data_IF_662714980026
#
_entry.id   IF_662714980026
#
_cell.length_a   1.000
_cell.length_b   1.000
_cell.length_c   1.000
_cell.angle_alpha   90.00
_cell.angle_beta   90.00
_cell.angle_gamma   90.00
#
_symmetry.space_group_name_H-M   'P 1'
#
loop_
_entity.id
_entity.type
_entity.pdbx_description
1 polymer ?
#
# COMPACT_ATOMS: atom_id res chain seq x y z
N UNK A 1 25.07 -40.89 -7.23
CA UNK A 1 24.82 -41.18 -8.43
C UNK A 1 23.78 -40.17 -9.39
N UNK A 2 24.33 -40.23 -10.63
CA UNK A 2 24.08 -38.94 -11.17
C UNK A 2 22.44 -39.00 -11.96
N UNK A 3 22.28 -37.52 -12.65
CA UNK A 3 21.16 -37.42 -13.04
C UNK A 3 20.30 -37.45 -14.27
N UNK A 4 19.42 -37.30 -14.02
CA UNK A 4 18.25 -37.17 -15.43
C UNK A 4 16.85 -36.40 -15.32
N UNK A 5 16.80 -35.53 -15.84
CA UNK A 5 16.71 -34.90 -17.15
C UNK A 5 16.13 -33.22 -17.61
N UNK A 6 16.49 -32.32 -17.72
CA UNK A 6 16.23 -31.25 -19.19
C UNK A 6 15.17 -30.89 -19.12
N UNK A 7 14.65 -29.70 -19.19
CA UNK A 7 13.90 -28.95 -20.38
C UNK A 7 13.03 -29.22 -20.69
N UNK A 8 11.84 -28.40 -20.67
CA UNK A 8 10.91 -27.81 -21.60
C UNK A 8 10.88 -26.12 -21.20
N UNK A 9 11.70 -25.38 -22.08
CA UNK A 9 11.11 -24.24 -22.28
C UNK A 9 9.96 -24.09 -23.67
N UNK A 10 8.77 -23.43 -22.95
CA UNK A 10 7.80 -22.81 -24.38
C UNK A 10 7.95 -21.80 -24.72
N UNK A 11 9.10 -21.50 -25.51
CA UNK A 11 8.99 -20.05 -26.89
C UNK A 11 7.96 -20.13 -27.43
N UNK A 12 7.41 -18.96 -28.17
CA UNK A 12 6.51 -18.70 -28.79
C UNK A 12 5.70 -19.15 -29.30
N UNK A 13 4.70 -18.56 -29.53
CA UNK A 13 3.39 -17.94 -30.71
C UNK A 13 3.23 -16.54 -30.75
N UNK A 14 3.45 -16.15 -32.00
CA UNK A 14 3.60 -14.93 -32.64
C UNK A 14 2.24 -14.56 -32.77
N UNK A 15 1.48 -13.40 -32.70
CA UNK A 15 0.55 -12.97 -33.39
C UNK A 15 0.66 -11.80 -33.71
N UNK A 16 1.95 -11.39 -35.12
CA UNK A 16 2.08 -10.58 -35.72
C UNK A 16 0.35 -10.30 -36.69
N UNK A 17 -0.07 -9.45 -36.32
CA UNK A 17 -1.74 -9.38 -37.26
C UNK A 17 -1.03 -8.26 -37.39
N UNK A 18 -0.67 -8.07 -39.27
CA UNK A 18 -0.25 -7.10 -39.75
C UNK A 18 -1.65 -6.40 -40.15
N UNK A 19 -2.09 -5.52 -40.25
CA UNK A 19 -2.96 -4.23 -41.20
C UNK A 19 -2.11 -3.50 -41.32
N UNK A 20 -1.81 -3.34 -42.73
CA UNK A 20 -1.16 -2.55 -43.50
C UNK A 20 -2.46 -1.35 -44.22
N UNK A 21 -2.07 0.00 -43.40
CA UNK A 21 -2.79 0.90 -44.35
C UNK A 21 -3.48 2.04 -43.31
N UNK A 22 -2.65 2.86 -43.34
CA UNK A 22 -3.07 4.42 -43.24
C UNK A 22 -1.68 5.22 -42.31
N UNK A 23 -1.26 6.15 -43.24
CA UNK A 23 -0.31 7.37 -43.03
C UNK A 23 -1.17 8.27 -42.38
N UNK A 24 -1.26 8.17 -40.74
CA UNK A 24 -1.84 8.99 -39.83
C UNK A 24 -1.15 9.04 -38.52
N UNK A 25 0.18 9.93 -38.66
CA UNK A 25 0.54 10.23 -37.57
C UNK A 25 -1.01 10.86 -36.12
N UNK A 26 -1.32 9.78 -36.14
CA UNK A 26 -2.34 9.89 -34.82
C UNK A 26 -1.37 10.14 -33.83
N UNK A 27 -1.18 10.47 -33.34
CA UNK A 27 -0.46 11.16 -31.77
C UNK A 27 -1.22 10.46 -30.85
N UNK A 28 -0.49 9.50 -30.22
CA UNK A 28 -1.28 7.57 -28.88
C UNK A 28 -1.36 8.71 -28.09
N UNK A 29 -2.65 9.08 -28.37
CA UNK A 29 -3.29 10.50 -26.77
C UNK A 29 -2.76 9.36 -25.35
N UNK A 30 -2.23 9.54 -24.61
CA UNK A 30 -2.26 9.12 -23.63
C UNK A 30 -3.69 9.17 -22.68
N UNK A 31 -3.94 7.87 -22.55
CA UNK A 31 -5.47 7.53 -22.07
C UNK A 31 -5.88 9.33 -20.66
N UNK A 32 -6.54 9.66 -20.86
CA UNK A 32 -6.94 10.72 -19.99
C UNK A 32 -7.15 10.33 -18.63
N UNK A 33 -5.71 11.11 -17.60
CA UNK A 33 -5.73 10.69 -16.30
C UNK A 33 -6.89 11.24 -15.34
N UNK A 34 -7.49 10.32 -14.90
CA UNK A 34 -8.66 10.58 -13.75
C UNK A 34 -8.01 12.25 -12.98
N UNK A 35 -9.27 12.82 -12.45
CA UNK A 35 -8.51 14.20 -11.63
C UNK A 35 -7.94 14.09 -10.31
N UNK A 36 -8.11 14.65 -9.59
CA UNK A 36 -7.30 14.84 -8.52
C UNK A 36 -8.32 14.97 -7.16
N UNK A 37 -9.97 15.04 -7.71
CA UNK A 37 -11.14 15.28 -7.17
C UNK A 37 -11.46 13.50 -7.20
N UNK A 38 -11.38 13.16 -8.14
CA UNK A 38 -11.97 11.68 -8.28
C UNK A 38 -10.78 10.85 -7.26
N UNK A 39 -9.60 10.89 -7.39
CA UNK A 39 -8.61 10.18 -6.82
C UNK A 39 -8.75 10.41 -5.16
N UNK A 40 -9.47 11.73 -4.94
CA UNK A 40 -9.34 11.92 -3.36
C UNK A 40 -11.02 11.42 -2.81
N UNK A 41 -11.81 11.47 -3.53
CA UNK A 41 -13.39 11.18 -3.21
C UNK A 41 -12.93 9.78 -3.00
N UNK A 42 -12.69 8.56 -3.62
CA UNK A 42 -12.29 7.15 -3.94
C UNK A 42 -11.31 6.89 -2.61
N UNK A 43 -10.20 7.47 -2.64
CA UNK A 43 -9.41 6.96 -1.59
C UNK A 43 -9.79 7.34 0.08
N UNK A 44 -10.95 8.77 0.12
CA UNK A 44 -11.84 8.71 1.51
C UNK A 44 -12.46 7.85 1.54
N UNK A 45 -13.45 7.10 0.43
CA UNK A 45 -14.24 6.19 0.73
C UNK A 45 -13.37 4.85 1.21
N UNK A 46 -12.56 4.75 0.42
CA UNK A 46 -12.09 3.42 1.03
C UNK A 46 -11.28 3.31 2.54
N UNK A 47 -10.64 4.71 2.85
CA UNK A 47 -10.11 4.70 4.00
C UNK A 47 -11.02 4.55 5.27
N UNK A 48 -12.28 4.89 4.92
CA UNK A 48 -13.45 5.23 5.74
C UNK A 48 -14.21 3.52 5.53
N UNK A 49 -13.78 3.26 4.88
CA UNK A 49 -15.02 1.97 4.76
C UNK A 49 -14.24 0.86 5.59
N UNK A 50 -15.86 0.41 5.80
CA UNK A 50 -16.05 -0.54 7.56
C UNK A 50 -15.43 -2.06 7.12
N UNK A 51 -14.40 -2.72 7.99
CA UNK A 51 -14.16 -3.78 7.80
C UNK A 51 -12.74 -4.42 7.62
N UNK A 52 -12.10 -3.17 7.19
CA UNK A 52 -10.28 -3.46 7.52
C UNK A 52 -9.93 -3.47 9.11
N UNK A 53 -8.52 -3.97 9.35
CA UNK A 53 -7.67 -3.60 10.24
C UNK A 53 -7.87 -2.05 10.40
N UNK A 54 -7.98 -1.17 9.67
CA UNK A 54 -7.18 -0.16 9.80
C UNK A 54 -8.58 1.13 9.18
N UNK A 55 -10.09 1.58 10.10
CA UNK A 55 -11.07 2.44 9.84
C UNK A 55 -10.77 3.83 10.33
N UNK A 56 -10.64 4.55 9.69
CA UNK A 56 -10.86 6.35 10.09
C UNK A 56 -12.17 6.76 9.88
N UNK A 57 -12.34 7.74 10.77
CA UNK A 57 -13.14 8.55 10.57
C UNK A 57 -13.40 8.84 9.60
N UNK A 58 -14.84 9.40 9.09
CA UNK A 58 -15.06 10.00 7.48
C UNK A 58 -14.49 11.63 7.87
N UNK A 59 -14.37 11.92 8.75
CA UNK A 59 -13.46 13.04 8.74
C UNK A 59 -11.50 13.34 8.38
N UNK A 60 -11.28 12.22 9.41
CA UNK A 60 -9.91 11.85 9.23
C UNK A 60 -9.35 11.29 7.92
N UNK A 61 -10.68 10.09 6.94
CA UNK A 61 -10.17 9.94 5.83
C UNK A 61 -10.57 10.94 4.52
N UNK A 62 -11.00 11.72 4.47
CA UNK A 62 -10.92 13.31 3.66
C UNK A 62 -9.79 13.96 4.07
N UNK A 63 -9.59 14.07 4.99
CA UNK A 63 -8.43 14.66 5.28
C UNK A 63 -6.99 13.98 4.79
N UNK A 64 -6.56 13.00 4.88
CA UNK A 64 -5.87 11.72 4.82
C UNK A 64 -6.04 11.64 3.04
N UNK A 65 -7.05 11.55 2.79
CA UNK A 65 -7.32 11.37 1.05
C UNK A 65 -6.43 11.99 0.55
N UNK A 66 -7.03 14.01 0.93
CA UNK A 66 -6.98 14.85 0.02
C UNK A 66 -5.51 15.55 0.33
N UNK A 67 -4.80 14.48 1.44
CA UNK A 67 -3.18 14.87 1.18
C UNK A 67 -2.32 14.33 0.73
N UNK A 68 -2.49 12.76 0.52
CA UNK A 68 -2.32 11.97 -0.05
C UNK A 68 -2.13 12.25 -1.23
N UNK A 69 -3.14 12.39 -1.96
CA UNK A 69 -3.47 13.02 -3.67
C UNK A 69 -3.01 13.97 -3.72
N UNK A 70 -2.31 14.91 -2.96
CA UNK A 70 -1.98 16.62 -3.29
C UNK A 70 0.12 15.97 -3.38
N UNK A 71 0.25 15.03 -2.32
CA UNK A 71 1.69 14.71 -2.55
C UNK A 71 1.98 13.48 -3.36
N UNK A 72 0.90 12.64 -3.60
CA UNK A 72 1.37 11.35 -4.64
C UNK A 72 1.16 12.42 -5.89
N UNK A 73 0.12 12.59 -6.46
CA UNK A 73 -0.13 13.56 -7.65
C UNK A 73 -1.41 12.36 -8.12
N UNK A 74 -2.17 13.08 -9.46
CA UNK A 74 -3.01 11.83 -10.31
C UNK A 74 -2.23 11.16 -11.28
N UNK A 75 -1.42 11.56 -11.77
CA UNK A 75 -0.22 11.32 -12.57
C UNK A 75 0.29 10.13 -11.80
N UNK A 76 1.08 9.93 -10.51
CA UNK A 76 1.89 8.96 -9.99
C UNK A 76 0.84 7.47 -9.62
N UNK A 77 -0.32 8.34 -9.16
CA UNK A 77 -1.24 6.67 -8.89
C UNK A 77 -1.57 6.17 -10.59
N UNK A 78 -2.22 7.10 -11.73
CA UNK A 78 -2.15 6.44 -12.92
C UNK A 78 -1.23 5.62 -13.64
N UNK A 79 0.17 5.90 -12.77
CA UNK A 79 1.38 5.17 -13.35
C UNK A 79 1.25 4.02 -12.67
N UNK A 80 1.35 3.79 -11.20
CA UNK A 80 1.05 2.71 -10.62
C UNK A 80 -0.04 2.13 -11.24
N UNK A 81 -1.00 2.17 -12.15
CA UNK A 81 -2.10 1.35 -12.55
C UNK A 81 -3.41 1.32 -11.56
N UNK A 82 -3.25 2.45 -10.63
CA UNK A 82 -4.54 2.68 -9.88
C UNK A 82 -5.18 3.49 -10.38
N UNK A 83 -6.79 3.24 -10.12
CA UNK A 83 -7.82 3.80 -10.80
C UNK A 83 -8.22 4.40 -9.50
N UNK A 84 -8.89 5.06 -9.67
CA UNK A 84 -9.96 5.74 -8.73
C UNK A 84 -10.63 4.84 -8.15
N UNK A 85 -11.37 3.41 -8.89
CA UNK A 85 -12.40 2.82 -7.91
C UNK A 85 -11.40 1.36 -7.71
N UNK A 86 -10.29 1.31 -7.68
CA UNK A 86 -8.90 0.78 -7.24
C UNK A 86 -8.92 1.13 -5.57
N UNK A 87 -9.28 2.80 -5.30
CA UNK A 87 -8.65 3.13 -4.27
C UNK A 87 -10.06 2.68 -3.55
N UNK A 88 -11.45 2.34 -3.66
CA UNK A 88 -12.32 2.32 -2.97
C UNK A 88 -12.47 1.15 -2.06
N UNK A 89 -11.51 -0.20 -2.63
CA UNK A 89 -10.97 -1.49 -2.08
C UNK A 89 -10.63 -1.64 -0.53
N UNK A 90 -11.30 -2.78 0.01
CA UNK A 90 -10.74 -2.51 1.67
C UNK A 90 -9.42 -2.89 1.48
N UNK A 91 -8.86 -3.45 0.23
CA UNK A 91 -7.48 -4.08 0.81
C UNK A 91 -6.49 -2.70 -0.48
N UNK A 92 -7.07 -2.08 0.40
CA UNK A 92 -5.74 -0.61 -0.48
C UNK A 92 -4.43 -0.87 -0.52
N UNK A 93 -3.68 -1.58 -2.00
CA UNK A 93 -2.51 -2.00 -1.66
C UNK A 93 -1.73 -0.90 -1.68
N UNK A 94 -1.72 -0.22 -0.40
CA UNK A 94 -0.50 1.03 -0.51
C UNK A 94 1.12 0.78 -1.06
N UNK A 95 1.82 -0.68 -1.05
CA UNK A 95 2.67 -1.10 -1.17
C UNK A 95 2.95 -1.28 -2.87
N UNK A 96 2.16 -0.56 -3.76
CA UNK A 96 2.06 -0.72 -5.02
C UNK A 96 2.62 0.93 -5.65
N UNK A 97 2.98 1.39 -4.55
CA UNK A 97 3.20 2.90 -5.07
C UNK A 97 4.49 3.52 -4.88
N UNK A 98 5.29 2.63 -5.09
CA UNK A 98 6.94 2.95 -4.95
C UNK A 98 7.25 4.18 -4.71
N UNK A 99 6.70 4.79 -3.58
CA UNK A 99 6.99 6.41 -3.32
C UNK A 99 8.63 6.68 -2.81
N UNK A 100 9.13 7.53 -3.62
CA UNK A 100 10.55 8.11 -2.53
C UNK A 100 10.31 7.76 -1.52
N UNK A 101 11.35 8.16 -0.49
CA UNK A 101 11.27 7.95 0.31
C UNK A 101 10.95 9.42 1.43
N UNK A 102 11.15 10.09 0.87
CA UNK A 102 10.54 11.76 1.25
C UNK A 102 9.15 12.23 1.19
N UNK A 103 8.86 11.15 -0.14
CA UNK A 103 7.37 11.09 -0.09
C UNK A 103 6.45 10.55 0.71
N UNK A 104 7.13 9.06 0.45
CA UNK A 104 6.32 8.56 1.72
C UNK A 104 6.23 9.07 3.05
N UNK A 105 7.45 9.48 3.44
CA UNK A 105 7.38 10.44 4.78
C UNK A 105 6.28 11.20 5.08
N UNK A 106 6.19 12.75 4.10
CA UNK A 106 5.16 13.35 3.66
C UNK A 106 3.68 12.40 4.06
N UNK A 107 3.57 11.69 3.28
CA UNK A 107 2.51 10.82 3.01
C UNK A 107 1.82 10.09 4.93
N UNK A 108 2.67 9.60 5.17
CA UNK A 108 2.63 9.12 6.56
C UNK A 108 2.64 10.22 7.84
N UNK A 109 2.85 11.45 7.63
CA UNK A 109 3.11 12.38 8.39
C UNK A 109 1.88 13.19 8.26
N UNK A 110 1.23 12.78 7.37
CA UNK A 110 -0.74 13.55 6.94
C UNK A 110 -1.25 12.96 7.22
N UNK A 111 -1.13 11.48 7.67
CA UNK A 111 -1.79 10.44 8.16
C UNK A 111 -1.84 11.10 9.87
N UNK A 112 -1.17 10.98 10.56
CA UNK A 112 -0.56 11.25 11.92
C UNK A 112 -1.49 13.25 12.35
N UNK A 113 -1.54 13.54 10.88
CA UNK A 113 -2.13 15.60 11.10
C UNK A 113 -3.32 15.16 11.38
N UNK A 114 -4.08 14.14 10.35
CA UNK A 114 -5.32 14.39 10.02
C UNK A 114 -6.07 13.09 10.74
N UNK A 115 -5.61 12.58 11.64
CA UNK A 115 -6.57 11.24 12.36
C UNK A 115 -5.31 11.54 13.76
N UNK A 116 -5.77 11.60 14.40
CA UNK A 116 -5.80 11.53 16.50
C UNK A 116 -5.22 9.81 16.45
N UNK A 117 -4.12 9.78 17.20
CA UNK A 117 -3.88 8.38 17.23
C UNK A 117 -4.08 7.21 16.24
N UNK A 118 -3.51 8.01 14.92
CA UNK A 118 -3.56 6.64 14.16
C UNK A 118 -2.30 5.78 14.11
N UNK A 119 -1.24 6.08 14.89
CA UNK A 119 -0.09 5.08 15.00
C UNK A 119 -0.37 4.07 16.23
N UNK A 120 -1.66 3.98 17.57
CA UNK A 120 -2.64 3.52 18.08
C UNK A 120 -3.06 2.63 17.82
N UNK A 121 -4.34 3.82 16.90
CA UNK A 121 -4.97 2.63 16.33
C UNK A 121 -4.42 1.32 15.26
N UNK A 122 -3.37 1.83 14.16
CA UNK A 122 -2.49 1.05 13.27
C UNK A 122 -2.00 -0.05 14.49
N UNK A 123 -1.41 -0.25 15.34
CA UNK A 123 -0.59 -0.89 16.22
C UNK A 123 -2.26 -1.91 16.68
N UNK A 124 -2.98 -1.62 17.27
CA UNK A 124 -3.95 -2.30 17.25
C UNK A 124 -4.46 -3.22 15.81
N UNK A 125 -4.17 -2.72 15.11
CA UNK A 125 -4.96 -3.19 13.96
C UNK A 125 -4.17 -4.12 13.61
N UNK A 126 -2.47 -4.37 13.94
CA UNK A 126 -2.18 -5.25 13.73
C UNK A 126 -1.64 -6.47 14.71
N UNK A 127 -1.92 -6.56 15.93
CA UNK A 127 -3.00 -7.74 16.73
C UNK A 127 -4.25 -7.85 16.80
N UNK A 128 -4.67 -7.30 15.56
CA UNK A 128 -6.55 -7.68 15.59
C UNK A 128 -6.58 -9.21 15.52
N UNK A 129 -7.12 -9.92 16.42
CA UNK A 129 -7.37 -11.53 16.51
C UNK A 129 -6.40 -12.22 17.49
N UNK A 130 -5.67 -11.13 17.85
CA UNK A 130 -4.92 -11.89 19.28
C UNK A 130 -5.52 -11.98 20.51
N UNK A 131 -5.61 -12.61 21.44
CA UNK A 131 -5.82 -12.50 23.04
C UNK A 131 -5.66 -10.77 23.65
N UNK A 132 -6.39 -10.75 24.72
CA UNK A 132 -6.44 -9.42 25.26
C UNK A 132 -4.65 -8.59 25.68
N UNK A 133 -3.69 -9.61 26.72
CA UNK A 133 -2.63 -9.95 27.13
C UNK A 133 -1.56 -9.58 26.28
N UNK A 134 -1.78 -10.69 24.28
CA UNK A 134 -0.70 -10.65 23.90
C UNK A 134 -0.65 -9.49 23.07
N UNK A 135 -2.08 -8.53 22.45
CA UNK A 135 -2.71 -7.46 22.22
C UNK A 135 -1.97 -6.51 22.95
N UNK A 136 -2.31 -6.68 23.98
CA UNK A 136 -1.18 -5.26 24.99
C UNK A 136 0.17 -5.14 25.21
N UNK A 137 0.49 -6.16 25.44
CA UNK A 137 1.87 -6.78 25.23
C UNK A 137 2.44 -6.01 23.76
N UNK A 138 2.04 -6.31 22.38
CA UNK A 138 2.66 -6.15 21.64
C UNK A 138 2.17 -4.98 20.75
N UNK A 139 1.47 -4.09 21.44
CA UNK A 139 1.09 -2.75 21.16
C UNK A 139 2.24 -1.85 21.83
N UNK A 140 2.37 -2.51 23.17
CA UNK A 140 3.22 -1.88 23.98
C UNK A 140 4.77 -2.00 23.26
N UNK A 141 5.11 -2.97 23.16
CA UNK A 141 6.13 -3.48 22.24
C UNK A 141 6.76 -2.09 20.85
N UNK A 142 6.12 -1.62 20.59
CA UNK A 142 5.79 -0.54 19.08
C UNK A 142 5.76 0.77 19.38
N UNK A 143 6.78 1.05 19.27
CA UNK A 143 6.53 2.54 19.13
C UNK A 143 6.86 3.40 18.19
N UNK A 144 5.71 4.45 18.12
CA UNK A 144 5.04 5.41 17.45
C UNK A 144 6.56 5.85 16.38
N UNK A 145 7.84 5.58 16.59
CA UNK A 145 8.87 5.85 15.68
C UNK A 145 8.74 4.59 14.35
N UNK A 146 8.77 3.61 15.20
CA UNK A 146 9.15 2.24 14.28
C UNK A 146 7.78 1.85 13.75
N UNK A 147 6.30 2.43 14.30
CA UNK A 147 5.48 2.34 13.59
C UNK A 147 5.44 3.35 12.00
N UNK A 148 5.62 4.46 12.28
CA UNK A 148 5.96 5.60 11.15
C UNK A 148 7.11 4.85 10.05
N UNK A 149 7.78 3.98 10.70
CA UNK A 149 8.98 3.53 9.82
C UNK A 149 8.17 2.10 8.88
N UNK A 150 7.72 1.29 9.65
CA UNK A 150 7.13 0.19 8.46
C UNK A 150 5.87 0.95 7.90
N UNK A 151 5.19 1.98 8.16
CA UNK A 151 4.28 2.76 7.31
C UNK A 151 4.95 3.20 6.08
N UNK A 152 5.82 3.58 6.42
CA UNK A 152 6.89 4.43 5.13
C UNK A 152 7.41 3.72 4.48
N UNK A 153 7.78 2.70 4.96
CA UNK A 153 8.19 1.18 3.94
C UNK A 153 6.84 0.81 3.34
N UNK A 154 6.11 0.32 3.96
CA UNK A 154 4.97 -0.12 3.19
C UNK A 154 4.62 0.70 1.89
N UNK A 155 4.81 2.00 2.09
CA UNK A 155 4.61 2.89 0.86
C UNK A 155 5.45 2.96 -0.46
N UNK A 156 7.16 2.30 -0.22
CA UNK A 156 7.80 2.35 -0.88
C UNK A 156 8.45 0.73 -1.57
N UNK A 157 7.28 -0.20 -1.61
CA UNK A 157 7.33 -1.34 -1.84
C UNK A 157 7.00 -2.51 -1.20
N UNK A 158 6.65 -3.72 -2.10
CA UNK A 158 6.23 -4.75 -1.20
C UNK A 158 7.07 -5.62 -0.27
N UNK A 159 8.82 -5.07 -0.35
CA UNK A 159 9.64 -5.66 0.83
C UNK A 159 9.70 -4.77 1.64
N UNK A 160 9.01 -5.44 3.17
CA UNK A 160 9.60 -4.48 4.45
C UNK A 160 10.92 -4.66 4.51
N UNK A 161 11.96 -3.52 5.06
CA UNK A 161 13.20 -4.05 5.19
C UNK A 161 13.58 -5.16 6.47
N UNK A 162 14.69 -5.80 6.13
CA UNK A 162 15.18 -7.51 7.47
C UNK A 162 15.38 -6.57 8.68
N UNK A 163 15.46 -5.32 9.08
CA UNK A 163 15.58 -4.63 10.38
C UNK A 163 14.67 -4.38 10.81
N UNK A 164 13.75 -3.82 10.03
CA UNK A 164 12.23 -3.67 10.70
C UNK A 164 11.40 -4.79 10.67
N UNK A 165 11.52 -6.32 10.05
CA UNK A 165 11.00 -7.35 10.10
C UNK A 165 11.56 -8.21 11.10
N UNK A 166 12.52 -8.16 11.64
CA UNK A 166 13.63 -8.97 12.84
C UNK A 166 13.11 -7.89 13.67
N UNK A 167 12.98 -6.68 13.93
CA UNK A 167 12.15 -5.97 14.85
C UNK A 167 10.57 -6.86 15.14
N UNK A 168 9.85 -6.07 14.21
CA UNK A 168 8.59 -7.20 14.34
C UNK A 168 8.50 -8.82 15.00
N UNK A 169 8.90 -9.31 13.77
CA UNK A 169 9.44 -11.11 14.62
C UNK A 169 9.53 -11.15 16.36
N UNK A 170 10.47 -9.86 16.89
CA UNK A 170 11.06 -10.11 18.12
C UNK A 170 9.42 -9.98 18.82
N UNK A 171 8.92 -8.34 18.65
CA UNK A 171 7.97 -7.75 19.17
C UNK A 171 6.86 -9.08 19.13
N UNK A 172 6.93 -9.55 18.22
CA UNK A 172 5.48 -10.74 18.24
C UNK A 172 5.79 -12.05 18.90
N UNK A 173 6.90 -12.55 18.94
CA UNK A 173 7.39 -13.88 19.96
C UNK A 173 7.17 -13.07 21.19
N UNK A 174 8.12 -12.44 21.82
CA UNK A 174 8.29 -11.68 23.07
C UNK A 174 6.46 -11.82 23.54
N UNK A 175 5.47 -11.73 22.65
CA UNK A 175 4.27 -11.36 23.37
C UNK A 175 3.39 -12.62 23.05
N UNK A 176 4.00 -14.02 22.80
CA UNK A 176 3.30 -15.05 22.23
C UNK A 176 2.31 -15.11 21.13
N UNK A 177 2.69 -13.90 19.93
CA UNK A 177 1.83 -14.18 18.59
C UNK A 177 2.51 -14.90 17.72
N UNK A 178 1.71 -15.72 17.01
CA UNK A 178 2.35 -16.10 15.62
C UNK A 178 3.00 -14.95 14.63
N UNK A 179 4.25 -15.13 14.13
CA UNK A 179 4.46 -14.38 13.00
C UNK A 179 4.41 -15.49 11.96
N UNK A 180 4.13 -14.91 11.09
CA UNK A 180 4.00 -15.49 9.53
C UNK A 180 4.90 -14.78 8.27
N UNK A 181 5.51 -13.92 8.93
CA UNK A 181 6.59 -12.90 7.83
C UNK A 181 7.49 -13.41 7.10
#
# INVERSE_FOLDING_TARGET
>A
MSPRRLAALSLLVVVLAACSGSKGSDGLATPPVASADAYTRSLAAGLAAKGGNFELSKAGAACTAKAWVRDIGPRHLAASELRPEDLEAQDLVLGRLDLPPEQAGRVVAALERCVPDAFATFRTGMAAGQEADARACFTKALDDGFVRQLLVASLQGDEVPEALRGRLATASRSCGIPYAG
#
